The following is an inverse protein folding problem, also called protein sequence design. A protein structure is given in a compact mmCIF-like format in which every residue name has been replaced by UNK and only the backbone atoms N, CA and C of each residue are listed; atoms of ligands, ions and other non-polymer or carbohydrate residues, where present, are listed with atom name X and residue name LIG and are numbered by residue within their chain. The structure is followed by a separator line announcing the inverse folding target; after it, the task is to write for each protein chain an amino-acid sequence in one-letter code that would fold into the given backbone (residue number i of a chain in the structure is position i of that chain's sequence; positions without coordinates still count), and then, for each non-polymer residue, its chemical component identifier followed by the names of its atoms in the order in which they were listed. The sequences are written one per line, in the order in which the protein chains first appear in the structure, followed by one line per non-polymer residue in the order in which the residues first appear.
data_IF_484584511309
#
_entry.id   IF_484584511309
#
_cell.length_a   1.000
_cell.length_b   1.000
_cell.length_c   1.000
_cell.angle_alpha   90.00
_cell.angle_beta   90.00
_cell.angle_gamma   90.00
#
_symmetry.space_group_name_H-M   'P 1'
#
loop_
_entity.id
_entity.type
_entity.pdbx_description
1 polymer ?
#
# COMPACT_ATOMS: atom_id res chain seq x y z
N UNK A 1 -19.46 -1.87 18.44
CA UNK A 1 -17.60 -1.14 17.89
C UNK A 1 -17.18 -1.11 16.69
N UNK A 2 -17.82 -1.87 15.75
CA UNK A 2 -17.72 -1.76 14.33
C UNK A 2 -18.20 -0.56 13.08
N UNK A 3 -19.37 0.13 14.13
CA UNK A 3 -20.14 0.75 13.59
C UNK A 3 -18.97 2.19 13.37
N UNK A 4 -18.85 2.57 14.44
CA UNK A 4 -17.42 3.64 14.88
C UNK A 4 -16.26 3.66 13.97
N UNK A 5 -16.15 2.12 13.45
CA UNK A 5 -14.28 2.13 13.07
C UNK A 5 -15.14 2.01 11.14
N UNK A 6 -16.63 1.64 10.83
CA UNK A 6 -16.72 2.19 9.53
C UNK A 6 -17.06 3.68 9.17
N UNK A 7 -17.43 4.22 10.21
CA UNK A 7 -18.15 5.33 10.08
C UNK A 7 -16.16 5.92 10.00
N UNK A 8 -15.70 6.31 11.17
CA UNK A 8 -14.21 6.77 10.59
C UNK A 8 -13.37 6.41 9.67
N UNK A 9 -13.15 5.17 8.74
CA UNK A 9 -12.67 4.88 7.31
C UNK A 9 -13.53 5.27 6.82
N UNK A 10 -14.67 5.57 6.60
CA UNK A 10 -15.37 6.65 5.43
C UNK A 10 -15.48 8.06 5.67
N UNK A 11 -15.15 8.80 6.73
CA UNK A 11 -14.68 9.73 6.91
C UNK A 11 -13.34 10.26 6.05
N UNK A 12 -12.13 9.62 6.47
CA UNK A 12 -11.25 9.68 5.80
C UNK A 12 -10.51 9.26 4.44
N UNK A 13 -11.65 8.75 4.15
CA UNK A 13 -11.52 7.45 2.73
C UNK A 13 -12.25 8.85 1.66
N UNK A 14 -13.76 9.34 2.18
CA UNK A 14 -13.76 10.83 1.83
C UNK A 14 -13.02 11.73 1.30
N UNK A 15 -12.25 12.22 2.71
CA UNK A 15 -11.50 13.40 2.57
C UNK A 15 -10.25 12.65 1.49
N UNK A 16 -9.88 11.99 1.43
CA UNK A 16 -8.55 11.66 0.63
C UNK A 16 -8.80 11.22 -0.73
N UNK A 17 -9.95 11.05 -1.13
CA UNK A 17 -10.85 11.45 -2.29
C UNK A 17 -10.71 12.24 -2.72
N UNK A 18 -11.18 13.58 -2.09
CA UNK A 18 -11.44 15.01 -2.39
C UNK A 18 -10.31 15.76 -2.39
N UNK A 19 -9.19 15.46 -2.34
CA UNK A 19 -7.84 16.05 -2.16
C UNK A 19 -7.25 15.16 -3.59
N UNK A 20 -8.03 14.33 -4.48
CA UNK A 20 -7.15 13.36 -5.52
C UNK A 20 -5.54 12.68 -5.03
N UNK A 21 -5.86 12.25 -3.73
CA UNK A 21 -4.82 11.13 -3.05
C UNK A 21 -4.62 10.28 -3.89
N UNK A 22 -3.15 9.48 -4.53
CA UNK A 22 -2.85 8.30 -4.88
C UNK A 22 -2.94 6.97 -4.62
N UNK A 23 -2.63 7.57 -3.61
CA UNK A 23 -2.55 6.13 -2.03
C UNK A 23 -2.59 6.42 -0.98
N UNK A 24 -2.86 5.54 0.41
CA UNK A 24 -2.91 5.51 1.64
C UNK A 24 -2.00 4.55 2.04
N UNK A 25 -0.74 5.54 2.64
CA UNK A 25 0.30 4.81 3.23
C UNK A 25 0.39 4.71 5.00
N UNK A 26 0.39 2.90 5.37
CA UNK A 26 0.42 3.40 6.81
C UNK A 26 1.30 2.45 7.45
N UNK A 27 1.37 2.32 8.44
CA UNK A 27 2.79 1.88 9.05
C UNK A 27 2.00 0.88 10.49
N UNK A 28 0.91 1.10 10.98
CA UNK A 28 0.57 0.10 12.00
C UNK A 28 -0.78 -1.23 10.72
N UNK A 29 -0.26 -2.15 11.17
CA UNK A 29 -1.26 -3.15 10.89
C UNK A 29 -2.60 -3.32 11.06
N UNK A 30 -2.53 -2.69 11.97
CA UNK A 30 -4.63 -2.16 12.25
C UNK A 30 -5.43 -1.34 11.59
N UNK A 31 -4.43 -0.60 11.13
CA UNK A 31 -4.98 0.96 10.44
C UNK A 31 -5.03 0.29 9.24
N UNK A 32 -4.01 -0.26 8.33
CA UNK A 32 -4.09 -1.35 7.53
C UNK A 32 -5.15 -1.86 7.02
N UNK A 33 -5.57 -3.07 8.01
CA UNK A 33 -6.82 -3.63 7.80
C UNK A 33 -8.07 -2.73 7.81
N UNK A 34 -7.92 -1.78 8.73
CA UNK A 34 -9.07 -0.61 8.57
C UNK A 34 -9.62 -0.03 7.66
N UNK A 35 -8.60 0.50 6.41
CA UNK A 35 -8.80 0.95 5.58
C UNK A 35 -8.84 -0.17 4.21
N UNK A 36 -7.79 -1.12 4.12
CA UNK A 36 -8.30 -1.77 2.92
C UNK A 36 -9.40 -3.09 2.92
N UNK A 37 -9.87 -3.51 4.78
CA UNK A 37 -11.03 -4.25 4.39
C UNK A 37 -12.10 -3.18 4.58
N UNK A 38 -12.37 -2.71 5.10
CA UNK A 38 -13.70 -1.95 5.35
C UNK A 38 -13.95 -0.87 3.62
N UNK A 39 -12.99 -0.25 3.30
CA UNK A 39 -13.19 0.08 2.07
C UNK A 39 -13.63 -1.11 0.84
N UNK A 40 -13.19 -2.18 0.99
CA UNK A 40 -13.62 -3.24 -0.01
C UNK A 40 -15.24 -3.82 0.79
N UNK A 41 -15.61 -3.38 1.68
CA UNK A 41 -16.90 -3.56 2.33
C UNK A 41 -18.06 -1.99 2.10
N UNK A 42 -17.11 -1.28 1.92
CA UNK A 42 -18.00 0.12 1.72
C UNK A 42 -18.18 -0.18 0.21
N UNK A 43 -17.39 -0.70 -0.50
CA UNK A 43 -17.63 -0.73 -2.17
C UNK A 43 -18.51 -1.63 -2.55
N UNK A 44 -18.63 -2.48 -1.99
CA UNK A 44 -20.26 -3.50 -1.91
C UNK A 44 -21.44 -2.84 -1.50
N UNK A 45 -21.19 -2.12 -1.11
CA UNK A 45 -22.45 -1.24 -0.51
C UNK A 45 -22.35 -0.14 -1.11
N UNK A 46 -21.56 -0.13 -2.28
CA UNK A 46 -21.63 1.19 -3.66
C UNK A 46 -21.07 2.48 -3.32
N UNK A 47 -20.62 2.28 -2.55
CA UNK A 47 -19.81 3.61 -1.81
C UNK A 47 -18.11 3.72 -2.81
N UNK A 48 -17.64 3.96 -3.49
CA UNK A 48 -16.63 3.85 -4.55
C UNK A 48 -15.46 5.03 -3.99
N UNK A 49 -14.36 4.24 -3.56
CA UNK A 49 -13.39 4.93 -3.28
C UNK A 49 -11.83 4.52 -4.11
N UNK A 50 -11.75 3.59 -4.54
CA UNK A 50 -10.75 3.07 -5.46
C UNK A 50 -9.41 3.97 -4.91
N UNK A 51 -9.17 3.90 -3.75
CA UNK A 51 -7.86 4.50 -2.94
C UNK A 51 -6.85 3.17 -2.66
N UNK A 52 -5.81 2.96 -3.05
CA UNK A 52 -4.77 1.79 -3.19
C UNK A 52 -4.21 2.21 -1.56
N UNK A 53 -4.40 0.96 -0.70
CA UNK A 53 -3.71 0.98 0.97
C UNK A 53 -2.26 0.34 0.60
N UNK A 54 -1.20 1.25 0.68
CA UNK A 54 0.05 0.60 0.93
C UNK A 54 0.42 0.30 2.45
N UNK A 55 0.95 -1.01 2.90
CA UNK A 55 2.08 -0.68 3.97
C UNK A 55 2.89 0.21 4.04
N UNK A 56 3.49 0.79 4.71
CA UNK A 56 5.02 1.74 4.90
C UNK A 56 6.22 0.97 3.98
N UNK A 57 6.40 -0.50 4.42
CA UNK A 57 7.35 -1.18 3.64
C UNK A 57 6.95 -1.79 2.26
N UNK A 58 5.69 -1.69 1.69
CA UNK A 58 5.72 -1.86 0.62
C UNK A 58 6.44 -0.65 -0.73
N UNK A 59 5.79 0.37 0.35
CA UNK A 59 6.93 1.93 -0.68
C UNK A 59 8.19 1.99 -0.43
N UNK A 60 8.71 1.52 0.63
CA UNK A 60 9.57 1.31 0.79
C UNK A 60 10.61 0.16 -0.33
N UNK A 61 9.60 -0.92 -0.14
CA UNK A 61 10.26 -1.99 -1.60
C UNK A 61 10.31 -1.58 -2.99
N UNK A 62 9.27 -0.55 -3.01
CA UNK A 62 9.18 -0.11 -4.47
C UNK A 62 9.72 1.13 -4.71
N UNK A 63 10.29 1.43 -3.72
CA UNK A 63 11.23 2.28 -3.70
C UNK A 63 12.79 1.75 -4.19
N UNK A 64 13.41 0.74 -3.26
CA UNK A 64 14.50 0.31 -3.27
C UNK A 64 14.34 -0.94 -4.68
N UNK A 65 13.60 -0.55 -5.76
CA UNK A 65 13.25 -1.27 -6.98
C UNK A 65 12.68 -2.67 -7.00
N UNK A 66 11.89 -3.69 -6.13
CA UNK A 66 11.22 -4.42 -5.95
C UNK A 66 9.89 -4.54 -6.64
N UNK A 67 9.39 -4.87 -7.36
CA UNK A 67 8.46 -5.04 -8.34
C UNK A 67 7.39 -5.74 -7.38
N UNK A 68 6.43 -4.75 -8.04
CA UNK A 68 4.61 -4.97 -6.76
C UNK A 68 4.05 -6.28 -6.55
N UNK A 69 4.85 -7.16 -7.50
CA UNK A 69 4.11 -9.06 -7.15
C UNK A 69 5.48 -9.39 -6.13
N UNK A 70 6.71 -8.82 -6.46
CA UNK A 70 7.89 -9.53 -5.05
C UNK A 70 6.85 -8.75 -3.70
N UNK A 71 6.88 -7.84 -4.00
CA UNK A 71 5.83 -7.35 -2.62
C UNK A 71 4.42 -8.04 -2.16
N UNK A 72 3.63 -8.67 -3.08
CA UNK A 72 2.58 -9.19 -2.39
C UNK A 72 1.46 -8.07 -2.79
N UNK A 73 1.34 -7.21 -3.24
CA UNK A 73 0.45 -5.91 -3.62
C UNK A 73 -0.97 -6.48 -4.59
N UNK A 74 -0.81 -7.58 -4.80
CA UNK A 74 -1.84 -8.53 -5.58
C UNK A 74 -2.51 -8.96 -5.05
N UNK A 75 -2.56 -9.35 -3.74
CA UNK A 75 -2.82 -9.46 -1.99
C UNK A 75 -3.81 -8.65 -1.44
N UNK A 76 -3.74 -7.07 -1.71
CA UNK A 76 -4.66 -6.58 -1.00
C UNK A 76 -6.44 -6.61 -1.60
N UNK A 77 -6.94 -5.99 -0.76
CA UNK A 77 -8.58 -6.32 -0.96
C UNK A 77 -8.82 -5.13 -2.39
N UNK A 78 -8.04 -3.98 -2.23
CA UNK A 78 -8.07 -2.77 -3.04
C UNK A 78 -7.38 -2.81 -3.87
N UNK A 79 -7.66 -2.57 -5.04
CA UNK A 79 -5.87 -2.88 -6.50
C UNK A 79 -5.55 -2.05 -6.53
N UNK A 80 -4.39 -2.21 -5.98
CA UNK A 80 -3.03 -1.09 -6.81
C UNK A 80 -2.47 -0.73 -7.82
N UNK A 81 -3.38 -1.53 -8.62
CA UNK A 81 -2.85 -1.02 -10.09
C UNK A 81 -2.77 0.09 -10.70
N UNK A 82 -3.79 1.19 -10.67
CA UNK A 82 -3.67 2.51 -10.78
C UNK A 82 -2.29 3.01 -10.43
N UNK A 83 -2.25 2.94 -8.79
CA UNK A 83 -0.83 3.51 -8.19
C UNK A 83 -0.04 3.30 -8.99
N UNK A 84 0.56 1.40 -8.95
CA UNK A 84 1.17 1.06 -9.85
C UNK A 84 1.87 1.64 -10.77
N UNK A 85 1.13 1.49 -11.88
CA UNK A 85 1.13 2.16 -13.20
C UNK A 85 1.59 3.61 -13.60
N UNK A 86 1.08 4.40 -12.04
CA UNK A 86 1.53 6.05 -12.22
C UNK A 86 2.91 6.16 -11.33
N UNK A 87 2.77 5.04 -10.52
CA UNK A 87 4.26 5.07 -9.83
C UNK A 87 5.49 4.71 -11.04
N UNK A 88 5.54 3.76 -11.41
CA UNK A 88 6.20 3.33 -12.66
C UNK A 88 6.28 4.39 -14.12
N UNK A 89 5.18 4.94 -14.42
CA UNK A 89 5.70 6.40 -14.71
C UNK A 89 6.64 7.51 -14.52
N UNK A 90 6.53 7.63 -12.96
CA UNK A 90 6.97 8.85 -12.35
C UNK A 90 8.48 8.49 -12.22
N UNK A 91 8.82 7.05 -11.67
CA UNK A 91 10.18 6.68 -11.75
C UNK A 91 11.03 5.36 -12.96
N UNK A 92 11.59 5.55 -13.72
CA UNK A 92 12.66 5.05 -14.10
C UNK A 92 13.24 3.97 -13.31
N UNK A 93 12.10 2.76 -13.56
CA UNK A 93 12.83 1.86 -12.27
C UNK A 93 13.82 1.84 -11.93
N UNK A 94 14.29 2.32 -10.52
CA UNK A 94 16.14 1.71 -9.79
C UNK A 94 16.46 0.70 -10.11
N UNK A 95 17.50 0.90 -10.33
CA UNK A 95 18.04 -1.04 -10.48
C UNK A 95 17.63 -1.31 -9.09
N UNK A 96 17.52 -2.84 -8.39
CA UNK A 96 16.99 -3.13 -6.81
C UNK A 96 18.85 -2.64 -6.14
N UNK A 97 18.30 -1.92 -5.04
CA UNK A 97 19.80 -1.24 -4.68
C UNK A 97 20.42 -2.62 -4.06
N UNK A 98 21.93 -2.69 -4.87
CA UNK A 98 22.61 -3.86 -4.75
C UNK A 98 23.49 -3.74 -3.44
N UNK A 99 23.34 -2.47 -2.68
CA UNK A 99 24.06 -2.37 -1.08
C UNK A 99 23.24 -3.02 -0.15
N UNK A 100 22.17 -3.74 -0.26
CA UNK A 100 21.55 -3.69 0.81
C UNK A 100 21.37 -5.48 0.31
N UNK A 101 22.03 -5.88 -0.85
CA UNK A 101 21.70 -7.74 -0.73
C UNK A 101 23.56 -7.74 -0.61
N UNK A 102 24.23 -6.72 -1.06
CA UNK A 102 25.61 -7.41 -0.24
C UNK A 102 25.62 -7.12 1.38
N UNK A 103 24.84 -6.61 2.09
CA UNK A 103 24.59 -6.26 3.17
C UNK A 103 23.78 -7.54 4.07
N UNK A 104 22.99 -8.09 3.11
CA UNK A 104 22.09 -9.85 3.60
C UNK A 104 23.07 -10.88 3.56
N UNK A 105 23.72 -10.53 1.97
CA UNK A 105 24.72 -12.06 2.06
C UNK A 105 25.93 -11.73 2.73
N UNK A 106 25.80 -10.88 3.75
CA UNK A 106 27.51 -10.78 4.85
C UNK A 106 26.92 -11.21 6.34
N UNK A 107 25.68 -11.28 6.46
CA UNK A 107 24.62 -11.46 7.66
C UNK A 107 24.47 -13.27 8.17
N UNK A 108 24.91 -13.50 6.91
CA UNK A 108 25.32 -15.53 7.25
C UNK A 108 26.22 -15.56 8.22
N UNK A 109 27.06 -14.85 8.46
CA UNK A 109 28.13 -15.18 10.06
C UNK A 109 28.10 -14.67 11.02
N UNK A 110 26.81 -14.85 11.12
CA UNK A 110 26.26 -14.19 13.02
C UNK A 110 25.00 -15.25 13.27
N UNK A 111 24.92 -16.72 12.76
CA UNK A 111 24.46 -17.66 13.41
C UNK A 111 25.66 -18.76 13.36
#
# INVERSE_FOLDING_TARGET
QHDNAMRMARLKLVELRNKGADALVLCCPSCFLQFDNNQHLLEREGEKYGIPVLYYTDLLGLAMGYSAKELGLDMHRIKADPFIEKWESLAGAPEPCDVINDGLAQESAFI
#
